data_IF_676010962500
#
_entry.id   IF_676010962500
#
_cell.length_a   1.000
_cell.length_b   1.000
_cell.length_c   1.000
_cell.angle_alpha   90.00
_cell.angle_beta   90.00
_cell.angle_gamma   90.00
#
_symmetry.space_group_name_H-M   'P 1'
#
loop_
_entity.id
_entity.type
_entity.pdbx_description
1 polymer ?
#
# COMPACT_ATOMS: atom_id res chain seq x y z
N UNK A 1 -13.61 11.90 -3.98
CA UNK A 1 -12.28 12.43 -3.95
C UNK A 1 -11.02 11.74 -4.55
N UNK A 2 -10.23 11.84 -5.39
CA UNK A 2 -9.38 10.78 -5.92
C UNK A 2 -8.57 9.85 -4.75
N UNK A 3 -8.40 10.46 -3.50
CA UNK A 3 -8.14 9.94 -2.60
C UNK A 3 -8.58 8.73 -1.65
N UNK A 4 -9.63 9.49 -1.63
CA UNK A 4 -11.22 8.01 -0.65
C UNK A 4 -10.99 6.73 -1.50
N UNK A 5 -10.88 6.72 -3.37
CA UNK A 5 -10.77 6.11 -4.07
C UNK A 5 -9.99 5.00 -3.83
N UNK A 6 -8.50 5.61 -3.47
CA UNK A 6 -7.41 4.79 -3.00
C UNK A 6 -7.73 3.79 -1.75
N UNK A 7 -8.04 4.73 -1.08
CA UNK A 7 -8.53 4.16 0.69
C UNK A 7 -8.97 2.55 0.40
N UNK A 8 -10.13 2.72 -0.41
CA UNK A 8 -11.25 2.03 -0.61
C UNK A 8 -10.88 1.16 -1.17
N UNK A 9 -9.92 0.74 -2.73
CA UNK A 9 -9.66 -0.36 -3.00
C UNK A 9 -7.98 -0.86 -2.46
N UNK A 10 -7.87 -0.14 -1.75
CA UNK A 10 -6.91 -0.70 -1.03
C UNK A 10 -7.37 -1.49 0.43
N UNK A 11 -8.77 -1.47 0.51
CA UNK A 11 -9.56 -2.13 2.24
C UNK A 11 -9.80 -2.87 1.16
N UNK A 12 -10.21 -2.94 0.26
CA UNK A 12 -10.79 -4.12 -0.93
C UNK A 12 -10.24 -5.03 -1.18
N UNK A 13 -8.71 -4.95 -1.73
CA UNK A 13 -7.13 -5.29 -1.33
C UNK A 13 -7.28 -6.16 -0.15
N UNK A 14 -7.00 -5.63 0.95
CA UNK A 14 -6.93 -6.14 2.30
C UNK A 14 -8.03 -7.46 2.36
N UNK A 15 -8.93 -7.69 1.82
CA UNK A 15 -10.03 -8.69 2.06
C UNK A 15 -9.77 -9.98 0.71
N UNK A 16 -9.26 -9.36 -0.25
CA UNK A 16 -9.43 -10.25 -1.15
C UNK A 16 -7.85 -10.79 -1.44
N UNK A 17 -6.82 -10.49 -0.60
CA UNK A 17 -5.70 -10.97 -0.21
C UNK A 17 -6.27 -11.81 0.97
N UNK A 18 -7.02 -12.15 1.50
CA UNK A 18 -7.29 -13.35 2.42
C UNK A 18 -8.20 -14.52 1.65
N UNK A 19 -8.47 -14.54 0.22
CA UNK A 19 -8.53 -15.47 -0.67
C UNK A 19 -7.56 -15.82 -1.46
N UNK A 20 -6.63 -15.38 -1.79
CA UNK A 20 -5.73 -15.47 -2.80
C UNK A 20 -4.06 -14.66 -2.44
N UNK A 21 -3.49 -15.34 -1.47
CA UNK A 21 -2.29 -14.60 -1.01
C UNK A 21 -1.10 -14.68 -2.67
N UNK A 22 -0.91 -15.24 -3.44
CA UNK A 22 -0.23 -15.00 -4.12
C UNK A 22 -0.22 -13.79 -5.07
N UNK A 23 -0.90 -13.32 -5.71
CA UNK A 23 -1.27 -11.86 -6.11
C UNK A 23 -1.33 -10.95 -5.71
N UNK A 24 -1.81 -11.04 -4.12
CA UNK A 24 -1.48 -10.16 -3.32
C UNK A 24 -0.34 -9.53 -3.12
N UNK A 25 0.96 -10.06 -3.09
CA UNK A 25 2.21 -9.89 -2.44
C UNK A 25 2.41 -8.55 -3.69
N UNK A 26 3.13 -8.85 -5.13
CA UNK A 26 2.63 -8.16 -6.25
C UNK A 26 1.67 -6.51 -6.35
N UNK A 27 1.12 -6.42 -5.54
CA UNK A 27 -0.15 -5.80 -5.90
C UNK A 27 0.29 -4.26 -4.82
N UNK A 28 0.62 -5.07 -2.96
CA UNK A 28 0.93 -4.15 -2.16
C UNK A 28 2.57 -3.68 -2.95
N UNK A 29 3.32 -4.47 -3.51
CA UNK A 29 4.58 -3.74 -4.23
C UNK A 29 4.53 -2.42 -5.27
N UNK A 30 3.08 -2.61 -6.38
CA UNK A 30 2.96 -1.64 -6.77
C UNK A 30 2.27 -0.25 -5.79
N UNK A 31 1.09 -0.46 -4.79
CA UNK A 31 0.96 0.45 -4.02
C UNK A 31 2.30 1.40 -3.16
N UNK A 32 2.78 0.42 -3.17
CA UNK A 32 4.29 0.94 -2.59
C UNK A 32 5.00 2.07 -3.04
N UNK A 33 5.16 1.56 -4.29
CA UNK A 33 5.76 2.45 -5.83
C UNK A 33 5.05 3.72 -5.97
N UNK A 34 3.64 3.64 -5.89
CA UNK A 34 3.34 4.45 -5.94
C UNK A 34 2.99 5.81 -5.11
N UNK A 35 3.26 5.10 -3.64
CA UNK A 35 3.28 6.11 -2.46
C UNK A 35 4.93 6.85 -2.41
N UNK A 36 5.43 6.15 -2.57
CA UNK A 36 7.15 6.70 -3.04
C UNK A 36 7.25 7.49 -4.39
N UNK A 37 7.11 7.09 -5.46
CA UNK A 37 7.14 7.78 -5.94
C UNK A 37 6.21 9.58 -6.01
N UNK A 38 4.92 9.26 -5.29
CA UNK A 38 4.25 10.64 -5.13
C UNK A 38 5.13 11.51 -3.71
N UNK A 39 5.99 10.70 -2.45
CA UNK A 39 6.73 11.14 -1.69
C UNK A 39 8.09 11.92 -2.44
N UNK A 40 8.42 11.67 -3.53
CA UNK A 40 9.66 11.90 -3.99
C UNK A 40 9.30 13.22 -5.09
N UNK A 41 8.41 13.22 -5.58
CA UNK A 41 7.52 14.53 -6.09
C UNK A 41 7.58 15.48 -5.15
N UNK A 42 7.81 14.98 -3.94
CA UNK A 42 7.54 16.38 -2.68
C UNK A 42 6.24 17.13 -2.73
N UNK A 43 5.19 16.41 -3.04
CA UNK A 43 3.92 16.56 -2.65
C UNK A 43 4.01 16.14 -1.38
N UNK A 44 2.70 17.18 -0.87
CA UNK A 44 2.45 17.29 0.91
C UNK A 44 1.76 15.59 0.87
N UNK A 45 2.48 14.59 1.39
CA UNK A 45 1.00 13.99 1.66
C UNK A 45 0.37 13.67 2.73
N UNK A 46 -1.04 13.77 2.52
CA UNK A 46 -2.13 13.21 3.52
C UNK A 46 -1.53 12.56 4.72
N UNK A 47 -2.01 12.92 5.77
CA UNK A 47 -1.30 11.91 7.28
C UNK A 47 -2.57 10.19 6.91
N UNK A 48 -3.37 10.54 6.06
CA UNK A 48 -3.80 9.07 5.76
C UNK A 48 -2.93 8.33 5.15
N UNK A 49 -2.00 8.79 3.69
CA UNK A 49 -1.11 8.18 3.31
C UNK A 49 0.09 7.80 3.93
N UNK A 50 0.31 8.43 5.56
CA UNK A 50 1.50 8.56 5.61
C UNK A 50 1.05 6.76 6.99
N UNK A 51 -0.03 6.95 7.32
CA UNK A 51 -0.77 6.02 7.69
C UNK A 51 -1.09 4.78 7.06
N UNK A 52 -1.16 4.73 6.07
CA UNK A 52 -1.42 3.72 4.80
C UNK A 52 0.08 3.06 4.27
N UNK A 53 1.22 3.76 4.36
CA UNK A 53 2.03 3.23 4.66
C UNK A 53 3.09 2.48 5.26
N UNK A 54 2.91 3.00 6.60
CA UNK A 54 3.09 1.91 7.88
C UNK A 54 2.13 1.25 8.07
N UNK A 55 0.78 0.88 7.89
CA UNK A 55 -0.28 -0.36 7.52
C UNK A 55 0.76 -1.34 6.23
N UNK A 56 1.22 -0.55 5.27
CA UNK A 56 1.58 -1.31 4.44
C UNK A 56 3.03 -2.21 4.93
N UNK A 57 3.87 -1.46 5.40
CA UNK A 57 5.08 -2.13 6.08
C UNK A 57 4.56 -3.03 7.08
N UNK A 58 3.89 -3.11 8.04
CA UNK A 58 3.19 -3.97 8.92
C UNK A 58 2.81 -4.97 8.39
N UNK A 59 2.41 -4.65 7.17
CA UNK A 59 1.76 -6.39 6.39
C UNK A 59 2.77 -7.11 5.59
N UNK A 60 3.51 -6.14 4.94
CA UNK A 60 5.18 -6.72 4.57
C UNK A 60 5.53 -7.23 5.23
N UNK A 61 6.41 -7.15 6.65
CA UNK A 61 6.41 -7.63 7.64
C UNK A 61 5.82 -9.30 8.43
N UNK A 62 4.47 -8.53 8.54
CA UNK A 62 4.00 -10.08 8.77
C UNK A 62 3.72 -11.14 7.64
N UNK A 63 3.78 -10.83 6.65
CA UNK A 63 4.10 -11.75 5.30
C UNK A 63 5.27 -12.19 5.07
N UNK A 64 6.27 -11.93 5.63
CA UNK A 64 8.20 -11.79 5.62
C UNK A 64 8.81 -11.34 4.19
N UNK A 65 7.67 -10.17 3.26
CA UNK A 65 8.11 -9.99 2.03
C UNK A 65 9.49 -9.11 2.26
N UNK A 66 10.30 -8.97 1.50
CA UNK A 66 11.42 -7.83 2.14
C UNK A 66 10.77 -6.88 0.73
N UNK A 67 10.83 -5.28 1.70
CA UNK A 67 10.40 -3.93 0.66
C UNK A 67 11.68 -4.09 -0.41
N UNK A 68 10.85 -3.49 -1.70
CA UNK A 68 11.57 -3.27 -2.63
C UNK A 68 12.49 -1.99 -2.22
N UNK A 69 13.43 -2.15 -2.43
CA UNK A 69 14.16 -0.72 -2.42
C UNK A 69 14.51 0.78 -3.50
#
# INVERSE_FOLDING_TARGET
MAFEGLITRLNMLFQEMENQPADATELLMQVHLELEQMKAEGLPLPQDLVDLEKRLEAEFTRRGVDRPA
#
